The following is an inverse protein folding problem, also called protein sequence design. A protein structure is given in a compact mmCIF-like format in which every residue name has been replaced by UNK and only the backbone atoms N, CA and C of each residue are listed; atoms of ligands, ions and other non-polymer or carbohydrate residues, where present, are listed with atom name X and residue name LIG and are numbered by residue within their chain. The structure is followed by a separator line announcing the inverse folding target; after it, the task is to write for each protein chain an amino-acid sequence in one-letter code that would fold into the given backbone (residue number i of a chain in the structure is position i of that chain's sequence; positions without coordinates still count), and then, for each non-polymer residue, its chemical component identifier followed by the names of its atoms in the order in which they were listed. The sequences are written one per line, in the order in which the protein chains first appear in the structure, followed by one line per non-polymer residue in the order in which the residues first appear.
data_IF_809148781498
#
_entry.id   IF_809148781498
#
_cell.length_a   1.000
_cell.length_b   1.000
_cell.length_c   1.000
_cell.angle_alpha   90.00
_cell.angle_beta   90.00
_cell.angle_gamma   90.00
#
_symmetry.space_group_name_H-M   'P 1'
#
loop_
_entity.id
_entity.type
_entity.pdbx_description
1 polymer ?
#
# COMPACT_ATOMS: atom_id res chain seq x y z
N UNK A 1 -3.08 -6.98 -10.95
CA UNK A 1 -3.48 -8.03 -11.62
C UNK A 1 -5.04 -8.91 -10.85
N UNK A 2 -5.28 -7.98 -10.05
CA UNK A 2 -6.60 -8.36 -9.50
C UNK A 2 -6.00 -9.44 -7.88
N UNK A 3 -4.87 -9.83 -8.47
CA UNK A 3 -4.35 -9.59 -6.53
C UNK A 3 -3.40 -9.68 -5.55
N UNK A 4 -2.33 -9.22 -6.69
CA UNK A 4 -1.58 -8.06 -6.31
C UNK A 4 -1.88 -6.44 -6.88
N UNK A 5 -1.80 -5.73 -5.59
CA UNK A 5 -1.67 -4.23 -5.90
C UNK A 5 -0.72 -3.45 -5.62
N UNK A 6 -0.22 -2.40 -6.15
CA UNK A 6 0.83 -1.58 -6.01
C UNK A 6 0.46 0.29 -5.69
N UNK A 7 0.50 0.88 -5.13
CA UNK A 7 0.37 2.27 -5.05
C UNK A 7 1.71 2.81 -5.39
N UNK A 8 2.45 3.19 -6.43
CA UNK A 8 4.13 4.26 -6.85
C UNK A 8 3.82 5.67 -6.26
N UNK A 9 4.72 5.49 -4.88
CA UNK A 9 4.99 6.90 -4.79
C UNK A 9 6.34 7.21 -5.34
N UNK A 10 6.53 8.54 -5.47
CA UNK A 10 7.73 8.85 -5.76
C UNK A 10 8.37 10.16 -5.52
N UNK A 11 9.17 10.06 -4.17
CA UNK A 11 10.13 11.23 -4.35
C UNK A 11 11.56 11.06 -5.07
N UNK A 12 11.85 12.08 -5.65
CA UNK A 12 13.16 12.06 -6.72
C UNK A 12 14.21 10.91 -6.28
N UNK A 13 14.69 10.83 -4.96
CA UNK A 13 15.44 9.94 -4.46
C UNK A 13 14.88 8.58 -3.91
N UNK A 14 13.80 8.48 -3.22
CA UNK A 14 13.06 7.37 -2.64
C UNK A 14 11.76 6.95 -3.13
N UNK A 15 11.98 5.94 -3.65
CA UNK A 15 10.94 5.24 -4.06
C UNK A 15 9.96 5.20 -2.71
N UNK A 16 8.64 5.12 -3.10
CA UNK A 16 7.80 4.58 -2.14
C UNK A 16 6.80 3.42 -2.90
N UNK A 17 6.88 2.14 -2.67
CA UNK A 17 5.66 0.99 -3.06
C UNK A 17 4.44 1.12 -1.98
N UNK A 18 3.69 0.90 -1.93
CA UNK A 18 2.92 0.32 -0.84
C UNK A 18 2.20 -0.42 -1.54
N UNK A 19 2.21 -1.57 -1.03
CA UNK A 19 1.94 -2.86 -1.52
C UNK A 19 0.76 -3.69 -0.56
N UNK A 20 -0.73 -4.19 -1.62
CA UNK A 20 -1.78 -4.41 -0.95
C UNK A 20 -2.13 -5.89 -1.84
N UNK A 21 -2.55 -6.88 -1.04
CA UNK A 21 -2.85 -8.16 -1.10
C UNK A 21 -3.91 -8.61 -1.26
N UNK A 22 -4.76 -9.43 -1.77
CA UNK A 22 -6.39 -9.16 -1.92
C UNK A 22 -7.33 -9.95 -0.72
N UNK A 23 -5.97 -11.10 0.03
CA UNK A 23 -5.87 -11.83 1.03
C UNK A 23 -5.93 -11.33 2.24
N UNK A 24 -5.28 -10.01 2.70
CA UNK A 24 -4.84 -9.59 3.57
C UNK A 24 -5.69 -8.78 4.84
N UNK A 25 -6.37 -9.26 5.14
CA UNK A 25 -7.42 -8.89 6.06
C UNK A 25 -7.41 -8.98 7.42
N UNK A 26 -7.55 -8.08 8.10
CA UNK A 26 -7.89 -8.35 9.79
C UNK A 26 -8.88 -9.23 10.11
N UNK A 27 -8.83 -10.01 11.26
CA UNK A 27 -10.00 -11.02 11.62
C UNK A 27 -10.01 -12.40 12.23
N UNK A 28 -10.77 -13.10 12.91
CA UNK A 28 -10.74 -14.29 13.64
C UNK A 28 -11.18 -14.91 12.93
N UNK A 29 -11.44 -16.52 13.33
CA UNK A 29 -12.30 -17.19 12.92
C UNK A 29 -13.52 -16.93 14.32
N UNK A 30 -13.23 -16.61 15.03
CA UNK A 30 -14.40 -16.39 15.98
C UNK A 30 -15.33 -15.35 16.40
N UNK A 31 -15.67 -14.58 15.00
CA UNK A 31 -16.01 -13.39 14.73
C UNK A 31 -17.63 -13.53 14.88
N UNK A 32 -18.08 -13.10 15.94
CA UNK A 32 -20.06 -12.91 16.11
C UNK A 32 -20.32 -12.67 14.65
N UNK A 33 -21.17 -13.24 13.91
CA UNK A 33 -22.02 -13.36 13.23
C UNK A 33 -23.18 -12.41 13.81
N UNK A 34 -23.95 -10.88 13.31
CA UNK A 34 -25.06 -10.71 13.87
C UNK A 34 -25.81 -11.74 13.14
N UNK A 35 -27.00 -12.06 13.05
CA UNK A 35 -28.42 -12.71 12.79
C UNK A 35 -29.29 -11.29 12.53
N UNK A 36 -29.36 -10.81 11.36
CA UNK A 36 -30.01 -9.72 10.69
C UNK A 36 -31.62 -10.59 10.47
N UNK A 37 -32.93 -10.00 10.92
CA UNK A 37 -34.36 -10.53 10.63
C UNK A 37 -34.63 -9.26 9.83
N UNK A 38 -35.92 -10.14 8.69
CA UNK A 38 -36.72 -9.30 8.00
C UNK A 38 -36.90 -8.27 8.94
N UNK A 39 -37.76 -8.36 9.87
CA UNK A 39 -38.41 -7.20 10.52
C UNK A 39 -37.61 -5.69 11.02
N UNK A 40 -36.11 -6.23 11.64
CA UNK A 40 -35.61 -5.36 11.31
C UNK A 40 -35.23 -4.38 9.66
N UNK A 41 -34.73 -5.12 8.87
CA UNK A 41 -34.89 -4.62 7.50
C UNK A 41 -35.95 -3.82 7.15
N UNK A 42 -37.11 -3.99 7.34
CA UNK A 42 -38.60 -3.79 7.43
C UNK A 42 -39.08 -2.23 7.95
N UNK A 43 -38.52 -2.04 9.19
CA UNK A 43 -38.38 -1.20 10.05
C UNK A 43 -37.15 -0.07 9.78
N UNK A 44 -35.79 -0.55 9.38
CA UNK A 44 -34.85 0.77 8.99
C UNK A 44 -35.92 1.33 7.20
N UNK A 45 -36.19 0.16 6.47
CA UNK A 45 -36.96 0.61 5.30
C UNK A 45 -38.43 1.67 5.20
N UNK A 46 -38.90 1.57 6.39
CA UNK A 46 -40.01 2.51 6.53
C UNK A 46 -39.72 3.99 7.11
N UNK A 47 -38.75 3.89 8.00
CA UNK A 47 -38.06 5.11 8.96
C UNK A 47 -37.59 5.81 7.40
N UNK A 48 -36.59 5.48 6.24
CA UNK A 48 -36.30 5.84 4.89
C UNK A 48 -37.62 6.58 4.12
N UNK A 49 -38.66 5.34 4.06
CA UNK A 49 -39.91 6.19 3.45
C UNK A 49 -40.51 7.42 4.12
N UNK A 50 -40.42 7.14 5.29
CA UNK A 50 -40.89 8.62 6.18
C UNK A 50 -39.95 9.96 5.99
N UNK A 51 -38.47 9.44 5.63
CA UNK A 51 -37.46 10.69 5.18
C UNK A 51 -37.13 11.02 6.49
N UNK A 52 -37.18 9.79 7.38
CA UNK A 52 -36.39 10.10 8.88
C UNK A 52 -35.15 9.30 9.20
N UNK A 53 -33.71 9.85 7.92
CA UNK A 53 -32.57 9.04 7.51
C UNK A 53 -31.63 8.86 8.58
N UNK A 54 -31.59 9.85 9.80
CA UNK A 54 -31.20 9.69 11.02
C UNK A 54 -31.14 8.65 11.69
N UNK A 55 -32.23 8.54 11.90
CA UNK A 55 -33.09 7.28 12.86
C UNK A 55 -32.78 5.52 11.38
N UNK A 56 -32.91 6.13 10.62
CA UNK A 56 -32.83 4.70 10.15
C UNK A 56 -30.95 4.45 10.03
N UNK A 57 -30.46 5.53 9.81
CA UNK A 57 -28.35 4.74 9.79
C UNK A 57 -28.41 4.56 11.31
N UNK A 58 -29.03 5.42 12.16
CA UNK A 58 -28.96 4.74 14.19
C UNK A 58 -29.47 3.27 13.68
N UNK A 59 -30.35 2.91 13.42
CA UNK A 59 -31.16 1.55 13.68
C UNK A 59 -30.42 0.04 12.62
N UNK A 60 -29.52 1.27 11.67
CA UNK A 60 -28.83 0.30 10.44
C UNK A 60 -27.61 -0.02 11.18
N UNK A 61 -26.90 0.97 11.51
CA UNK A 61 -25.83 0.72 12.47
C UNK A 61 -25.90 -0.27 13.38
N UNK A 62 -26.75 -0.40 14.07
CA UNK A 62 -27.49 -1.08 15.24
C UNK A 62 -27.64 -2.53 15.06
N UNK A 63 -28.59 -2.29 14.00
CA UNK A 63 -28.79 -4.12 14.16
C UNK A 63 -28.12 -4.46 12.91
N UNK A 64 -27.69 -3.55 11.68
CA UNK A 64 -27.36 -4.49 10.56
C UNK A 64 -25.60 -4.80 10.08
N UNK A 65 -24.75 -3.46 11.52
CA UNK A 65 -23.49 -4.16 11.51
C UNK A 65 -23.18 -5.05 12.35
N UNK A 66 -22.09 -5.60 11.98
CA UNK A 66 -21.38 -6.90 13.18
C UNK A 66 -20.78 -5.59 13.80
N UNK A 67 -20.36 -5.68 15.26
CA UNK A 67 -19.45 -5.41 16.42
C UNK A 67 -18.16 -5.33 15.77
N UNK A 68 -17.85 -6.52 15.19
CA UNK A 68 -16.15 -6.64 14.87
C UNK A 68 -16.46 -7.03 13.23
N UNK A 69 -15.58 -6.02 12.58
CA UNK A 69 -15.79 -6.34 11.06
C UNK A 69 -14.22 -6.33 10.94
N UNK A 70 -13.87 -7.31 9.36
CA UNK A 70 -13.04 -7.28 9.03
C UNK A 70 -12.79 -6.16 8.17
N UNK A 71 -11.58 -5.84 8.18
CA UNK A 71 -11.01 -4.28 7.45
C UNK A 71 -10.02 -5.01 6.54
N UNK A 72 -9.18 -4.56 5.49
CA UNK A 72 -8.89 -4.60 4.02
C UNK A 72 -7.53 -4.19 5.26
N UNK A 73 -6.20 -5.19 5.37
CA UNK A 73 -4.86 -4.25 5.69
C UNK A 73 -3.86 -4.10 4.78
N UNK A 74 -3.01 -2.74 4.66
CA UNK A 74 -1.93 -3.35 3.96
C UNK A 74 -0.68 -4.03 4.65
N UNK A 75 -0.08 -4.67 3.24
CA UNK A 75 1.37 -5.11 4.16
C UNK A 75 2.07 -4.32 3.87
N UNK A 76 2.37 -3.02 3.65
CA UNK A 76 2.86 -1.64 4.20
C UNK A 76 3.97 -1.50 3.13
N UNK A 77 5.11 -0.98 2.97
CA UNK A 77 6.15 -0.22 2.16
C UNK A 77 7.33 -0.91 1.56
N UNK A 78 7.67 -1.21 0.45
CA UNK A 78 9.04 -1.59 0.27
C UNK A 78 9.42 0.34 -0.33
N UNK A 79 10.37 0.48 0.18
CA UNK A 79 11.18 1.38 -0.01
C UNK A 79 12.26 1.51 -0.96
N UNK A 80 12.59 2.39 -2.05
CA UNK A 80 13.75 1.81 -2.69
C UNK A 80 14.59 3.24 -3.11
N UNK A 81 15.98 3.54 -3.03
CA UNK A 81 16.76 4.70 -2.88
C UNK A 81 17.78 4.38 -4.34
N UNK A 82 17.59 5.45 -5.30
CA UNK A 82 18.98 4.71 -5.81
C UNK A 82 20.18 5.86 -5.43
N UNK A 83 21.28 5.23 -5.62
CA UNK A 83 22.92 5.44 -5.23
C UNK A 83 23.33 5.56 -6.37
N UNK A 84 24.44 6.86 -6.43
CA UNK A 84 25.38 6.90 -7.57
C UNK A 84 27.01 6.48 -7.23
N UNK A 85 27.79 6.08 -7.23
CA UNK A 85 28.85 5.52 -6.75
C UNK A 85 28.86 5.33 -5.36
N UNK A 86 29.18 5.88 -4.39
CA UNK A 86 29.25 5.31 -3.13
C UNK A 86 28.23 6.42 -2.21
N UNK A 87 27.39 7.05 -3.09
CA UNK A 87 27.08 8.69 -2.57
C UNK A 87 25.40 7.92 -2.35
N UNK A 88 24.76 8.76 -1.74
CA UNK A 88 22.67 9.20 -2.07
C UNK A 88 23.14 9.77 -3.66
N UNK A 89 21.95 10.05 -4.05
CA UNK A 89 21.81 11.12 -5.11
C UNK A 89 22.31 12.37 -4.28
N UNK A 90 23.03 13.27 -4.09
CA UNK A 90 23.05 14.72 -3.24
C UNK A 90 22.74 15.75 -3.56
N UNK A 91 21.31 16.12 -3.08
CA UNK A 91 20.46 17.59 -3.31
C UNK A 91 21.53 18.53 -2.52
N UNK A 92 21.99 18.79 -1.67
CA UNK A 92 22.59 19.69 -1.29
C UNK A 92 23.55 20.43 -2.04
N UNK A 93 24.19 19.46 -2.73
CA UNK A 93 25.85 20.10 -3.53
C UNK A 93 25.71 20.17 -4.40
N UNK A 94 24.34 20.05 -5.31
CA UNK A 94 24.86 20.58 -7.10
C UNK A 94 23.20 21.25 -7.57
N UNK A 95 23.06 22.16 -6.62
CA UNK A 95 22.06 23.30 -7.53
C UNK A 95 20.44 22.92 -7.24
N UNK A 96 20.73 22.22 -5.96
CA UNK A 96 19.24 22.45 -5.38
C UNK A 96 17.98 21.41 -6.67
N UNK A 97 16.79 21.89 -6.36
CA UNK A 97 15.74 21.64 -7.17
C UNK A 97 15.42 21.76 -8.56
N UNK A 98 15.88 22.92 -8.51
CA UNK A 98 16.17 23.50 -9.82
C UNK A 98 17.03 22.21 -10.93
N UNK A 99 18.25 21.51 -10.31
CA UNK A 99 18.94 21.00 -11.27
C UNK A 99 18.42 18.91 -11.48
N UNK A 100 17.10 19.02 -10.92
CA UNK A 100 16.64 18.09 -11.12
C UNK A 100 14.96 17.56 -11.95
N UNK A 101 14.59 18.97 -12.25
CA UNK A 101 13.28 19.34 -12.99
C UNK A 101 13.38 19.91 -14.36
N UNK A 102 14.09 19.29 -14.86
CA UNK A 102 14.42 19.71 -16.68
C UNK A 102 13.43 18.64 -17.13
N UNK A 103 13.08 17.34 -16.77
CA UNK A 103 12.61 16.64 -17.87
C UNK A 103 11.79 15.39 -17.10
N UNK A 104 11.43 16.19 -15.68
CA UNK A 104 10.72 14.98 -14.84
C UNK A 104 9.12 14.53 -15.59
N UNK A 105 8.75 13.18 -15.89
CA UNK A 105 7.85 12.94 -16.42
C UNK A 105 7.32 11.30 -15.91
N UNK A 106 5.59 11.67 -14.95
CA UNK A 106 5.74 10.56 -14.63
C UNK A 106 4.11 10.50 -15.26
N UNK A 107 3.65 9.25 -15.80
CA UNK A 107 2.58 8.75 -16.31
C UNK A 107 2.21 7.09 -15.88
N UNK A 108 0.84 7.03 -15.53
CA UNK A 108 0.30 5.65 -16.07
C UNK A 108 -0.51 5.61 -17.05
N UNK A 109 0.27 4.22 -17.78
CA UNK A 109 -0.06 4.03 -19.17
C UNK A 109 -1.56 2.89 -18.53
N UNK A 110 -2.60 3.09 -18.90
CA UNK A 110 -3.22 1.98 -18.27
C UNK A 110 -3.75 1.10 -19.62
N UNK A 111 -3.41 1.24 -21.03
CA UNK A 111 -3.61 0.42 -21.94
C UNK A 111 -2.13 -0.76 -21.90
N UNK A 112 -1.57 -0.20 -21.30
CA UNK A 112 -0.15 -1.60 -20.75
C UNK A 112 -0.44 -1.69 -19.69
N UNK A 113 -1.17 -1.17 -18.86
CA UNK A 113 -1.10 -0.75 -17.04
C UNK A 113 -0.09 -1.28 -16.65
N UNK A 114 1.51 -0.18 -17.14
CA UNK A 114 2.68 0.33 -16.47
C UNK A 114 2.62 1.75 -15.87
N UNK A 115 3.31 1.75 -14.89
CA UNK A 115 3.83 2.94 -14.03
C UNK A 115 4.79 3.22 -14.98
N UNK A 116 5.37 4.67 -15.63
CA UNK A 116 6.69 5.11 -16.20
C UNK A 116 6.87 6.20 -15.29
N UNK A 117 8.14 6.68 -14.85
CA UNK A 117 9.00 7.86 -14.35
C UNK A 117 10.47 7.81 -15.19
N UNK A 118 10.25 9.10 -15.63
CA UNK A 118 11.35 9.76 -16.18
C UNK A 118 12.21 10.76 -15.83
N UNK A 119 13.38 11.36 -15.64
CA UNK A 119 13.84 12.00 -15.05
C UNK A 119 15.29 12.19 -15.38
N UNK A 120 15.86 13.19 -15.53
CA UNK A 120 17.46 13.45 -15.82
C UNK A 120 18.23 13.77 -14.65
N UNK A 121 19.19 13.95 -14.22
CA UNK A 121 20.00 13.85 -13.07
C UNK A 121 21.45 13.65 -13.29
N UNK A 122 22.11 14.47 -13.04
CA UNK A 122 23.65 14.38 -13.01
C UNK A 122 24.12 13.85 -14.26
N UNK A 123 23.39 14.44 -14.96
CA UNK A 123 24.34 14.26 -16.04
C UNK A 123 24.08 13.07 -17.56
N UNK A 124 22.59 12.11 -16.74
CA UNK A 124 22.13 11.56 -17.15
C UNK A 124 20.77 11.18 -17.21
N UNK A 125 19.63 10.10 -17.90
CA UNK A 125 18.41 9.85 -18.08
C UNK A 125 18.43 8.44 -16.97
N UNK A 126 17.37 8.85 -16.05
CA UNK A 126 16.86 7.35 -15.41
C UNK A 126 15.13 6.69 -15.75
N UNK A 127 15.40 6.26 -16.16
CA UNK A 127 14.08 5.97 -16.58
C UNK A 127 13.46 4.36 -15.68
N UNK A 128 12.22 4.79 -14.63
CA UNK A 128 11.76 3.31 -14.12
C UNK A 128 10.15 2.75 -14.51
N UNK A 129 10.30 2.01 -14.40
CA UNK A 129 8.80 1.53 -14.72
C UNK A 129 8.39 0.51 -14.06
N UNK A 130 7.03 0.03 -13.34
CA UNK A 130 6.44 -0.42 -12.61
C UNK A 130 5.18 -1.21 -12.85
N UNK A 131 4.99 -2.39 -12.96
CA UNK A 131 3.57 -3.02 -13.46
C UNK A 131 4.03 -4.40 -12.33
N UNK A 132 2.60 -4.85 -12.48
CA UNK A 132 2.34 -6.11 -11.57
C UNK A 132 1.77 -7.24 -12.66
N UNK A 133 2.96 -8.38 -12.89
CA UNK A 133 2.26 -9.57 -13.95
C UNK A 133 1.20 -10.20 -13.67
N UNK A 134 0.41 -10.23 -15.02
CA UNK A 134 -0.60 -11.11 -14.97
C UNK A 134 -0.66 -12.71 -14.35
N UNK A 135 0.79 -12.92 -15.19
CA UNK A 135 0.65 -14.58 -15.19
C UNK A 135 1.74 -14.78 -14.31
N UNK A 136 2.64 -14.02 -13.56
CA UNK A 136 3.55 -14.81 -13.01
C UNK A 136 3.15 -14.14 -11.00
N UNK A 137 2.32 -13.52 -10.63
CA UNK A 137 1.68 -12.95 -9.54
C UNK A 137 2.85 -11.98 -9.11
N UNK A 138 3.62 -11.45 -9.55
CA UNK A 138 4.93 -10.68 -8.86
C UNK A 138 4.99 -8.75 -9.60
N UNK A 139 5.02 -8.29 -8.54
CA UNK A 139 5.32 -6.47 -8.85
C UNK A 139 7.02 -6.52 -9.04
N UNK A 140 6.77 -6.08 -10.71
CA UNK A 140 8.37 -6.17 -11.28
C UNK A 140 8.62 -4.53 -11.49
N UNK A 141 9.75 -4.06 -11.05
CA UNK A 141 10.31 -2.94 -10.95
C UNK A 141 11.51 -2.98 -12.02
N UNK A 142 11.56 -2.54 -12.89
CA UNK A 142 12.82 -1.58 -14.12
C UNK A 142 12.93 -0.99 -13.89
N UNK A 143 14.43 -0.73 -13.69
CA UNK A 143 15.38 0.64 -13.75
C UNK A 143 16.50 1.12 -14.53
N UNK A 144 16.47 1.70 -15.78
CA UNK A 144 17.74 1.64 -16.72
C UNK A 144 17.71 3.30 -16.66
N UNK A 145 19.27 3.29 -17.01
CA UNK A 145 19.89 4.13 -16.88
C UNK A 145 20.89 4.41 -17.92
N UNK A 146 20.89 5.68 -18.55
CA UNK A 146 22.30 5.72 -19.99
C UNK A 146 23.19 5.95 -19.64
N UNK A 147 23.41 5.88 -18.00
CA UNK A 147 24.80 5.91 -17.67
C UNK A 147 25.50 4.60 -17.73
N UNK A 148 24.87 3.74 -17.87
CA UNK A 148 25.51 2.28 -17.56
C UNK A 148 26.64 1.56 -16.75
N UNK A 149 26.60 2.56 -15.36
CA UNK A 149 27.10 1.93 -14.86
C UNK A 149 27.44 3.03 -13.63
N UNK A 150 27.88 2.31 -12.29
CA UNK A 150 27.88 3.18 -11.06
C UNK A 150 26.50 3.48 -10.29
N UNK A 151 25.46 2.75 -10.52
CA UNK A 151 24.28 3.06 -10.33
C UNK A 151 23.65 1.60 -9.34
N UNK A 152 23.24 2.10 -8.09
CA UNK A 152 22.95 1.50 -7.25
C UNK A 152 21.89 1.37 -7.04
N UNK A 153 20.97 0.41 -6.37
CA UNK A 153 19.37 0.86 -5.98
C UNK A 153 19.38 -0.01 -4.26
N UNK A 154 19.56 0.66 -3.52
CA UNK A 154 18.72 -0.17 -2.03
C UNK A 154 17.40 -0.15 -1.95
N UNK A 155 17.02 -1.41 -1.46
CA UNK A 155 15.87 -1.81 -0.81
C UNK A 155 15.64 -1.95 0.30
N UNK A 156 14.73 -1.39 1.00
CA UNK A 156 13.92 -1.50 2.40
C UNK A 156 13.04 -1.76 2.33
N UNK A 157 12.70 -2.48 3.58
CA UNK A 157 10.95 -2.80 4.03
C UNK A 157 10.88 -2.41 5.13
N UNK A 158 9.16 -1.47 5.01
CA UNK A 158 8.70 -0.99 5.93
C UNK A 158 7.09 -1.18 6.42
N UNK A 159 7.39 -2.76 6.90
CA UNK A 159 5.88 -3.61 6.89
C UNK A 159 5.05 -2.67 7.61
N UNK A 160 4.22 -2.49 7.87
CA UNK A 160 2.53 -1.84 8.34
C UNK A 160 2.25 -2.98 9.47
N UNK A 161 2.07 -4.31 9.28
CA UNK A 161 2.44 -5.50 9.82
C UNK A 161 3.37 -5.53 10.82
N UNK A 162 3.04 -6.40 11.87
CA UNK A 162 3.63 -7.37 13.01
C UNK A 162 4.39 -8.34 11.92
N UNK A 163 5.85 -7.75 11.13
CA UNK A 163 6.70 -8.65 10.66
C UNK A 163 8.13 -8.64 11.34
N UNK A 164 8.77 -9.81 10.58
CA UNK A 164 10.07 -9.56 10.90
C UNK A 164 10.91 -9.49 9.42
N UNK A 165 12.07 -9.02 9.20
CA UNK A 165 12.91 -8.72 8.01
C UNK A 165 14.00 -9.69 7.93
N UNK A 166 14.36 -10.35 7.05
CA UNK A 166 15.55 -10.58 6.59
C UNK A 166 15.89 -11.09 5.15
N UNK A 167 17.07 -11.16 5.05
CA UNK A 167 17.77 -11.19 3.87
C UNK A 167 18.21 -12.70 4.12
N UNK A 168 18.20 -13.67 2.68
CA UNK A 168 18.52 -14.75 2.84
C UNK A 168 19.26 -14.93 1.20
N UNK A 169 20.41 -15.52 0.72
CA UNK A 169 20.77 -15.85 -0.48
C UNK A 169 20.42 -14.96 -1.70
N UNK A 170 20.31 -13.45 -1.43
CA UNK A 170 20.05 -12.47 -2.36
C UNK A 170 19.17 -11.66 -2.59
N UNK A 171 17.75 -12.50 -1.84
CA UNK A 171 16.34 -12.68 -1.46
C UNK A 171 15.66 -11.75 0.07
N UNK A 172 15.26 -10.61 -0.27
CA UNK A 172 14.66 -9.65 1.09
C UNK A 172 13.29 -10.59 1.38
N UNK A 173 13.08 -11.08 2.50
CA UNK A 173 12.05 -12.09 2.99
C UNK A 173 11.48 -11.18 4.26
N UNK A 174 9.76 -11.04 4.06
CA UNK A 174 9.16 -10.64 4.76
C UNK A 174 8.20 -11.18 5.51
N UNK A 175 8.29 -12.00 6.76
CA UNK A 175 7.09 -12.76 7.55
C UNK A 175 6.43 -12.03 8.45
N UNK A 176 5.19 -11.93 8.37
CA UNK A 176 4.69 -11.36 9.14
C UNK A 176 2.90 -11.97 9.39
N UNK A 177 1.76 -11.49 10.13
CA UNK A 177 0.73 -11.43 10.29
C UNK A 177 -0.03 -10.52 10.36
N UNK A 178 -1.30 -11.14 9.61
CA UNK A 178 -2.79 -10.15 9.95
C UNK A 178 -2.97 -9.90 11.08
N UNK A 179 -3.42 -8.45 11.63
CA UNK A 179 -4.50 -8.41 13.12
C UNK A 179 -5.62 -9.14 12.99
N UNK A 180 -5.76 -9.71 14.27
CA UNK A 180 -7.43 -10.07 14.40
C UNK A 180 -8.25 -8.93 14.50
N UNK A 181 -8.38 -7.65 14.53
CA UNK A 181 -8.83 -6.61 15.26
C UNK A 181 -8.31 -5.46 14.62
N UNK A 182 -8.57 -4.88 13.65
CA UNK A 182 -8.68 -3.13 13.16
C UNK A 182 -9.79 -2.18 13.06
N UNK A 183 -9.67 -0.94 13.58
CA UNK A 183 -10.58 -0.07 13.85
C UNK A 183 -10.99 0.47 11.94
N UNK A 184 -9.89 0.71 11.48
CA UNK A 184 -10.04 1.17 10.05
C UNK A 184 -9.14 0.74 9.60
N UNK A 185 -8.95 0.63 7.88
CA UNK A 185 -7.73 0.28 7.03
C UNK A 185 -6.71 1.20 6.95
N UNK A 186 -6.88 2.42 7.59
CA UNK A 186 -6.10 3.90 7.29
C UNK A 186 -5.11 4.13 8.96
N UNK A 187 -5.79 3.63 10.25
CA UNK A 187 -4.93 4.05 10.77
C UNK A 187 -4.40 2.89 11.68
N UNK A 188 -3.25 2.56 10.78
CA UNK A 188 -2.75 0.87 11.81
C UNK A 188 -1.50 1.96 12.47
N UNK A 189 -2.34 2.25 13.73
CA UNK A 189 -1.31 3.16 14.83
C UNK A 189 -1.35 1.66 15.71
N UNK A 190 -0.29 1.38 16.00
CA UNK A 190 0.29 0.30 17.26
C UNK A 190 0.49 0.96 18.46
N UNK A 191 0.96 1.98 18.58
CA UNK A 191 0.23 2.46 19.49
C UNK A 191 -1.44 3.04 20.52
N UNK A 192 -2.07 2.77 19.72
CA UNK A 192 -3.52 2.76 20.03
C UNK A 192 -4.43 1.27 20.01
N UNK A 193 -4.89 1.38 20.90
CA UNK A 193 -5.77 0.01 21.83
C UNK A 193 -6.40 -0.43 20.11
N UNK A 194 -6.43 0.15 18.81
CA UNK A 194 -7.31 -0.17 17.83
C UNK A 194 -7.13 -1.46 17.08
N UNK A 195 -5.71 -1.81 17.24
CA UNK A 195 -4.89 -2.89 16.89
C UNK A 195 -4.63 -4.29 17.73
N UNK A 196 -5.41 -5.42 17.01
CA UNK A 196 -4.85 -6.54 18.30
C UNK A 196 -4.57 -7.77 17.68
N UNK A 197 -3.40 -8.50 18.23
CA UNK A 197 -3.06 -9.68 17.54
C UNK A 197 -3.13 -10.78 18.77
N UNK A 198 -3.59 -11.71 18.13
CA UNK A 198 -3.80 -12.66 18.87
C UNK A 198 -2.73 -14.09 18.29
N UNK A 199 -2.25 -15.12 19.02
CA UNK A 199 -1.59 -16.41 18.72
C UNK A 199 -2.83 -17.05 18.67
N UNK A 200 -2.64 -17.86 17.67
CA UNK A 200 -3.37 -19.08 17.50
C UNK A 200 -2.55 -20.55 17.57
#
# INVERSE_FOLDING_TARGET
NGRIGAMVFFFFFLDRLQINEETLWSGSPDLEKRSHTMDEMLAIRELVNKGEYDKADELAAKTMLNADTQHYVSFGNILGEIRVGNGRLDFENKGGFDGFNKDYIRELDMDEGIVRTKFHTQGFDITKEYFVSLRDDVLVMNIHSERGWGIGYHVFAAPELEASVRNEDGVMIIDGRCPTFCLDSQTYDKEKESVHFRSY
#
